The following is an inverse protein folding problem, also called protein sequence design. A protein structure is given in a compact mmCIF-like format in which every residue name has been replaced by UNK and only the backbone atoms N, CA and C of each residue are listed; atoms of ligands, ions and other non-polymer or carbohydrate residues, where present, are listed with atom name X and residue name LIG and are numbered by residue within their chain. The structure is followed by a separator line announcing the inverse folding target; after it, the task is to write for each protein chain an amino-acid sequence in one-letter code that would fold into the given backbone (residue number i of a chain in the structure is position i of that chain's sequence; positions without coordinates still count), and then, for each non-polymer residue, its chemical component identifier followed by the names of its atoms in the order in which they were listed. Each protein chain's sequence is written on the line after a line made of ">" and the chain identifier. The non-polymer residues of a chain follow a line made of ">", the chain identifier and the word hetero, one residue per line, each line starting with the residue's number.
data_IF_184584995168
#
_entry.id   IF_184584995168
#
_cell.length_a   1.000
_cell.length_b   1.000
_cell.length_c   1.000
_cell.angle_alpha   90.00
_cell.angle_beta   90.00
_cell.angle_gamma   90.00
#
_symmetry.space_group_name_H-M   'P 1'
#
loop_
_entity.id
_entity.type
_entity.pdbx_description
1 polymer ?
#
# COMPACT_ATOMS: atom_id res chain seq x y z
N UNK A 1 56.96 26.84 8.36
CA UNK A 1 56.21 26.92 9.65
C UNK A 1 54.76 27.30 8.77
N UNK A 2 54.33 26.50 8.27
CA UNK A 2 52.75 26.25 7.75
C UNK A 2 51.99 25.67 9.21
N UNK A 3 51.31 26.48 9.71
CA UNK A 3 50.16 25.89 10.38
C UNK A 3 49.01 25.14 9.31
N UNK A 4 49.39 24.07 9.72
CA UNK A 4 47.54 22.85 9.01
C UNK A 4 47.18 23.04 9.95
N UNK A 5 45.55 23.97 9.62
CA UNK A 5 44.74 24.11 10.34
C UNK A 5 43.86 22.85 9.83
N UNK A 6 43.26 22.24 11.46
CA UNK A 6 43.04 20.74 11.33
C UNK A 6 41.56 21.09 11.09
N UNK A 7 40.82 20.23 9.90
CA UNK A 7 39.32 20.22 9.64
C UNK A 7 38.38 20.33 10.24
N UNK A 8 37.63 21.18 11.16
CA UNK A 8 36.69 21.18 12.28
C UNK A 8 36.12 19.88 11.45
N UNK A 9 35.63 18.69 12.32
CA UNK A 9 34.64 18.24 12.06
C UNK A 9 33.35 18.00 11.80
N UNK A 10 32.44 17.84 11.03
CA UNK A 10 31.21 18.76 10.55
C UNK A 10 30.35 18.34 11.99
N UNK A 11 30.06 19.39 12.93
CA UNK A 11 28.53 19.00 14.27
C UNK A 11 27.30 18.70 13.28
N UNK A 12 26.97 17.44 13.68
CA UNK A 12 25.36 16.84 12.34
C UNK A 12 24.73 17.85 12.93
N UNK A 13 24.03 18.32 12.62
CA UNK A 13 23.15 19.17 12.67
C UNK A 13 22.06 18.86 13.69
N UNK A 14 21.13 19.26 14.76
CA UNK A 14 20.12 19.00 15.05
C UNK A 14 19.31 17.90 14.68
N UNK A 15 18.67 18.36 13.51
CA UNK A 15 17.99 17.38 12.77
C UNK A 15 18.82 16.09 12.35
N UNK A 16 19.80 15.98 11.85
CA UNK A 16 20.30 14.67 11.85
C UNK A 16 20.63 14.06 13.20
N UNK A 17 20.96 14.42 14.11
CA UNK A 17 20.98 13.56 15.08
C UNK A 17 19.60 13.28 16.08
N UNK A 18 18.47 14.12 15.24
CA UNK A 18 16.93 13.17 15.77
C UNK A 18 16.75 12.36 14.58
N UNK A 19 17.39 12.23 13.49
CA UNK A 19 16.83 11.36 12.04
C UNK A 19 17.48 10.12 12.94
N UNK A 20 18.91 10.30 13.13
CA UNK A 20 19.74 8.97 13.60
C UNK A 20 19.16 8.47 14.91
N UNK A 21 18.50 8.96 16.17
CA UNK A 21 17.87 8.74 16.98
C UNK A 21 16.70 7.80 16.63
N UNK A 22 15.70 8.27 15.99
CA UNK A 22 14.49 8.12 15.55
C UNK A 22 15.05 6.34 13.98
N UNK A 23 15.81 6.53 13.22
CA UNK A 23 15.99 5.25 12.65
C UNK A 23 16.65 4.14 13.94
N UNK A 24 17.69 4.48 15.00
CA UNK A 24 18.34 3.47 15.88
C UNK A 24 16.68 3.05 17.03
N UNK A 25 15.80 3.85 17.35
CA UNK A 25 14.55 3.75 17.95
C UNK A 25 14.05 2.75 17.60
N UNK A 26 13.07 3.25 15.93
CA UNK A 26 12.82 1.92 14.94
C UNK A 26 13.14 1.08 14.73
N UNK A 27 15.32 0.69 14.46
CA UNK A 27 15.28 -0.68 14.94
C UNK A 27 14.84 -1.42 16.00
N UNK A 28 15.08 -0.95 17.42
CA UNK A 28 14.86 -1.47 18.99
C UNK A 28 13.35 -2.23 18.34
N UNK A 29 12.30 -1.40 18.14
CA UNK A 29 11.26 -1.88 18.24
C UNK A 29 11.10 -3.13 17.20
N UNK A 30 11.51 -3.01 15.71
CA UNK A 30 11.09 -4.22 14.96
C UNK A 30 11.49 -5.22 15.89
N UNK A 31 13.00 -5.11 16.25
CA UNK A 31 13.08 -6.44 16.84
C UNK A 31 12.24 -7.24 18.22
N UNK A 32 11.67 -6.25 18.77
CA UNK A 32 10.45 -6.76 19.69
C UNK A 32 9.34 -6.75 19.31
N UNK A 33 8.73 -6.78 17.80
CA UNK A 33 7.56 -7.06 17.13
C UNK A 33 7.69 -8.21 16.65
N UNK A 34 6.91 -8.91 18.02
CA UNK A 34 6.53 -10.51 18.32
C UNK A 34 5.30 -10.54 16.71
N UNK A 35 5.89 -11.33 15.62
CA UNK A 35 4.11 -11.04 14.49
C UNK A 35 3.38 -11.40 15.47
N UNK A 36 1.80 -10.69 15.26
CA UNK A 36 0.77 -11.67 15.74
C UNK A 36 0.45 -12.49 14.67
N UNK A 37 -0.43 -13.17 15.06
CA UNK A 37 -0.32 -14.42 14.32
C UNK A 37 -0.43 -14.58 12.74
N UNK A 38 0.16 -14.72 11.91
CA UNK A 38 -0.25 -15.18 10.52
C UNK A 38 -1.61 -15.19 10.19
N UNK A 39 -2.47 -15.87 11.29
CA UNK A 39 -3.74 -15.81 11.20
C UNK A 39 -4.84 -14.61 10.99
N UNK A 40 -4.00 -13.87 11.08
CA UNK A 40 -4.50 -12.29 11.12
C UNK A 40 -4.94 -12.16 9.46
N UNK A 41 -3.92 -12.79 8.66
CA UNK A 41 -3.98 -11.89 7.52
C UNK A 41 -5.34 -12.59 7.06
N UNK A 42 -5.48 -14.02 6.57
CA UNK A 42 -6.70 -14.30 6.28
C UNK A 42 -8.06 -13.56 6.38
N UNK A 43 -8.49 -12.92 7.77
CA UNK A 43 -8.96 -12.20 8.53
C UNK A 43 -9.59 -10.82 7.58
N UNK A 44 -8.12 -9.91 7.69
CA UNK A 44 -8.27 -8.94 6.56
C UNK A 44 -8.46 -8.90 5.32
N UNK A 45 -8.28 -10.20 4.85
CA UNK A 45 -7.81 -10.02 3.49
C UNK A 45 -9.95 -10.41 2.97
N UNK A 46 -10.40 -11.32 3.95
CA UNK A 46 -11.77 -12.00 4.33
C UNK A 46 -12.50 -10.06 4.30
N UNK A 47 -11.95 -9.24 5.27
CA UNK A 47 -12.97 -8.42 5.50
C UNK A 47 -12.85 -7.01 4.02
N UNK A 48 -12.05 -6.94 3.65
CA UNK A 48 -11.19 -6.58 2.22
C UNK A 48 -12.33 -6.90 1.20
N UNK A 49 -12.49 -8.37 0.68
CA UNK A 49 -13.60 -8.91 0.00
C UNK A 49 -14.07 -8.76 0.40
N UNK A 50 -14.90 -8.82 1.32
CA UNK A 50 -16.22 -8.69 1.96
C UNK A 50 -16.73 -7.22 1.91
N UNK A 51 -16.09 -6.65 2.41
CA UNK A 51 -16.17 -4.70 2.28
C UNK A 51 -16.25 -4.77 0.59
N UNK A 52 -15.42 -5.24 -0.47
CA UNK A 52 -15.58 -4.49 -1.98
C UNK A 52 -17.02 -4.80 -2.42
N UNK A 53 -17.14 -6.35 -1.88
CA UNK A 53 -18.42 -7.27 -2.54
C UNK A 53 -20.01 -6.19 -2.47
N UNK A 54 -19.78 -5.86 -1.21
CA UNK A 54 -20.61 -4.61 -0.69
C UNK A 54 -20.95 -3.77 -0.93
N UNK A 55 -19.77 -2.94 -1.50
CA UNK A 55 -19.57 -1.84 -2.39
C UNK A 55 -19.86 -2.14 -3.97
N UNK A 56 -19.73 -3.06 -4.38
CA UNK A 56 -20.09 -3.52 -5.90
C UNK A 56 -18.69 -3.51 -6.61
N UNK A 57 -19.13 -3.46 -7.73
CA UNK A 57 -17.90 -3.87 -9.12
C UNK A 57 -17.75 -2.30 -9.34
N UNK A 58 -16.80 -2.33 -9.51
CA UNK A 58 -15.95 -0.41 -9.93
C UNK A 58 -16.80 -0.13 -11.09
N UNK A 59 -16.81 0.73 -11.14
CA UNK A 59 -17.65 1.75 -12.01
C UNK A 59 -17.36 3.20 -12.10
N UNK A 60 -15.84 3.50 -11.81
CA UNK A 60 -15.62 4.81 -12.32
C UNK A 60 -15.23 5.18 -13.63
N UNK A 61 -15.23 6.71 -13.62
CA UNK A 61 -15.01 7.54 -14.70
C UNK A 61 -13.53 6.60 -15.68
N UNK A 62 -12.35 6.90 -14.88
CA UNK A 62 -11.07 6.35 -15.61
C UNK A 62 -10.99 4.61 -15.97
N UNK A 63 -12.12 3.81 -15.49
CA UNK A 63 -12.18 2.52 -15.94
C UNK A 63 -13.14 1.93 -17.04
N UNK A 64 -13.94 3.42 -17.57
CA UNK A 64 -14.71 3.26 -18.78
C UNK A 64 -13.67 4.03 -19.76
N UNK A 65 -12.91 4.61 -19.59
CA UNK A 65 -12.16 5.19 -20.62
C UNK A 65 -10.84 4.36 -20.85
N UNK A 66 -9.76 3.93 -19.90
CA UNK A 66 -8.53 4.01 -20.13
C UNK A 66 -7.87 2.47 -19.43
N UNK A 67 -8.67 2.08 -17.85
CA UNK A 67 -8.26 0.94 -17.02
C UNK A 67 -8.45 -0.67 -18.45
N UNK A 68 -9.47 -0.65 -19.22
CA UNK A 68 -9.71 -1.54 -19.78
C UNK A 68 -9.00 -1.47 -21.24
N UNK A 69 -8.84 0.16 -21.70
CA UNK A 69 -8.13 0.14 -23.38
C UNK A 69 -7.02 -0.20 -23.23
N UNK A 70 -6.33 0.61 -22.36
CA UNK A 70 -4.68 0.87 -22.11
C UNK A 70 -4.00 -1.09 -21.69
N UNK A 71 -4.55 -2.06 -20.72
CA UNK A 71 -3.89 -3.43 -21.18
C UNK A 71 -4.36 -3.71 -22.53
N UNK A 72 -5.75 -3.71 -23.10
CA UNK A 72 -5.91 -4.74 -24.34
C UNK A 72 -4.92 -3.83 -25.50
N UNK A 73 -4.55 -2.47 -25.69
CA UNK A 73 -4.12 -1.72 -26.55
C UNK A 73 -2.24 -2.49 -26.55
N UNK A 74 -1.66 -2.63 -25.28
CA UNK A 74 -0.39 -3.33 -24.95
C UNK A 74 -0.77 -4.65 -25.10
N UNK A 75 -1.57 -5.89 -24.73
CA UNK A 75 -1.51 -7.05 -25.40
C UNK A 75 -1.91 -7.56 -26.64
N UNK A 76 -2.58 -6.09 -27.47
CA UNK A 76 -3.04 -6.87 -28.92
C UNK A 76 -2.19 -6.10 -29.93
N UNK A 77 -1.03 -5.30 -29.43
CA UNK A 77 -0.42 -3.75 -30.53
C UNK A 77 -1.46 -3.08 -31.26
N UNK A 78 -2.25 -2.54 -30.59
CA UNK A 78 -3.61 -1.62 -30.54
C UNK A 78 -2.82 -0.14 -30.01
N UNK A 79 -1.59 0.11 -30.02
CA UNK A 79 -1.24 1.47 -29.43
C UNK A 79 -1.76 2.28 -30.75
N UNK A 80 -1.54 2.59 -31.70
CA UNK A 80 -1.86 3.39 -33.07
C UNK A 80 -3.73 3.35 -33.44
N UNK A 81 -4.75 3.06 -32.78
CA UNK A 81 -5.65 3.44 -33.10
C UNK A 81 -6.55 4.63 -32.97
N UNK A 82 -6.98 5.24 -33.71
CA UNK A 82 -7.35 6.61 -34.02
C UNK A 82 -8.57 6.64 -33.16
N UNK A 83 -8.43 7.92 -32.02
CA UNK A 83 -9.28 8.21 -31.16
C UNK A 83 -8.84 7.51 -29.58
N UNK A 84 -7.83 7.26 -29.22
CA UNK A 84 -7.98 6.73 -28.37
C UNK A 84 -8.38 7.32 -26.95
N UNK A 85 -8.78 7.07 -25.58
CA UNK A 85 -9.91 7.59 -24.57
C UNK A 85 -8.52 8.67 -23.79
N UNK A 86 -8.27 9.64 -24.73
CA UNK A 86 -7.93 10.84 -24.44
C UNK A 86 -6.19 10.71 -23.95
N UNK A 87 -5.71 11.76 -23.18
CA UNK A 87 -4.45 11.38 -22.77
C UNK A 87 -4.01 10.27 -21.77
N UNK A 88 -5.38 9.75 -21.31
CA UNK A 88 -4.58 8.94 -20.17
C UNK A 88 -4.46 7.67 -20.58
N UNK A 89 -4.04 7.48 -22.55
CA UNK A 89 -3.75 5.96 -23.05
C UNK A 89 -2.37 6.33 -22.64
N UNK A 90 -1.81 7.29 -22.54
CA UNK A 90 0.16 7.27 -22.17
C UNK A 90 0.23 6.79 -20.67
N UNK A 91 -0.58 6.11 -20.26
CA UNK A 91 -0.20 5.94 -18.88
C UNK A 91 0.17 4.57 -18.86
N UNK A 92 1.42 4.00 -17.83
CA UNK A 92 1.41 2.82 -17.96
C UNK A 92 0.17 1.47 -17.55
N UNK A 93 -0.08 0.72 -18.47
CA UNK A 93 -1.01 -0.38 -18.05
C UNK A 93 -0.67 -1.42 -16.73
N UNK A 94 0.49 -1.52 -16.53
CA UNK A 94 0.89 -2.75 -15.17
C UNK A 94 0.02 -2.59 -14.37
N UNK A 95 -0.15 -1.64 -13.41
CA UNK A 95 -1.50 -1.95 -12.47
C UNK A 95 -2.78 -2.37 -12.85
N UNK A 96 -3.22 -2.41 -14.39
CA UNK A 96 -4.28 -2.38 -14.83
C UNK A 96 -4.66 -4.27 -15.38
N UNK A 97 -3.49 -4.14 -15.59
CA UNK A 97 -3.61 -5.99 -16.02
C UNK A 97 -3.96 -6.63 -15.09
N UNK A 98 -4.14 -6.73 -13.91
CA UNK A 98 -4.51 -7.90 -13.10
C UNK A 98 -6.41 -7.79 -12.86
N UNK A 99 -6.57 -5.94 -13.04
CA UNK A 99 -7.86 -6.23 -13.50
C UNK A 99 -8.47 -6.81 -14.40
N UNK A 100 -8.00 -6.56 -15.93
CA UNK A 100 -7.89 -6.59 -17.31
C UNK A 100 -8.86 -8.14 -17.19
N UNK A 101 -7.39 -8.97 -16.73
CA UNK A 101 -7.16 -10.26 -16.70
C UNK A 101 -8.39 -10.86 -15.64
N UNK A 102 -8.86 -10.48 -14.69
CA UNK A 102 -10.21 -10.95 -13.95
C UNK A 102 -10.80 -10.43 -14.91
N UNK A 103 -11.09 -9.30 -15.09
CA UNK A 103 -12.53 -9.33 -16.04
C UNK A 103 -12.22 -9.65 -17.34
N UNK A 104 -11.87 -10.27 -18.00
CA UNK A 104 -11.15 -11.04 -18.77
C UNK A 104 -11.63 -12.53 -19.00
N UNK A 105 -11.17 -13.00 -17.70
CA UNK A 105 -11.48 -14.53 -17.74
C UNK A 105 -12.87 -14.98 -16.75
N UNK A 106 -13.14 -13.98 -15.66
CA UNK A 106 -14.27 -14.15 -15.07
C UNK A 106 -15.57 -13.39 -14.50
N UNK A 107 -15.34 -12.98 -15.90
CA UNK A 107 -16.09 -12.06 -16.37
C UNK A 107 -18.33 -12.37 -16.06
N UNK A 108 -18.42 -13.53 -16.10
CA UNK A 108 -19.44 -14.37 -15.44
C UNK A 108 -19.65 -14.38 -14.11
N UNK A 109 -19.06 -13.85 -13.11
CA UNK A 109 -18.22 -14.47 -11.76
C UNK A 109 -18.29 -12.51 -11.33
N UNK A 110 -18.95 -11.91 -11.40
CA UNK A 110 -18.71 -10.74 -11.06
C UNK A 110 -18.56 -10.40 -9.22
N UNK A 111 -19.25 -11.47 -8.38
CA UNK A 111 -18.78 -11.09 -7.10
C UNK A 111 -18.02 -11.84 -7.16
N UNK A 112 -16.71 -12.74 -7.76
CA UNK A 112 -15.62 -13.36 -7.48
C UNK A 112 -14.62 -11.74 -7.78
N UNK A 113 -14.77 -11.25 -8.77
CA UNK A 113 -14.00 -10.33 -9.15
C UNK A 113 -14.06 -9.04 -8.32
N UNK A 114 -15.26 -8.75 -7.78
CA UNK A 114 -15.23 -7.94 -6.77
C UNK A 114 -14.57 -8.21 -5.49
N UNK A 115 -14.64 -8.85 -4.63
CA UNK A 115 -13.50 -9.93 -3.59
C UNK A 115 -12.61 -9.99 -4.11
N UNK A 116 -12.17 -10.52 -5.29
CA UNK A 116 -10.14 -10.17 -5.67
C UNK A 116 -9.97 -8.95 -5.28
N UNK A 117 -10.83 -7.94 -5.94
CA UNK A 117 -10.27 -6.61 -6.04
C UNK A 117 -10.45 -5.70 -4.80
N UNK A 118 -10.88 -6.19 -3.78
CA UNK A 118 -11.21 -6.20 -1.88
C UNK A 118 -9.64 -6.73 -1.10
N UNK A 119 -9.42 -7.56 -1.81
CA UNK A 119 -8.15 -8.04 -1.45
C UNK A 119 -6.87 -7.26 -1.27
N UNK A 120 -6.13 -6.22 -2.39
CA UNK A 120 -5.23 -5.38 -1.71
C UNK A 120 -5.71 -4.35 -0.49
N UNK A 121 -6.91 -3.81 -0.16
CA UNK A 121 -7.87 -3.14 1.07
C UNK A 121 -7.28 -4.12 2.09
N UNK A 122 -7.36 -5.34 2.03
CA UNK A 122 -7.49 -5.86 3.39
C UNK A 122 -6.08 -6.35 4.09
N UNK A 123 -4.95 -6.80 2.87
CA UNK A 123 -3.68 -6.63 2.62
C UNK A 123 -3.09 -5.24 3.45
N UNK A 124 -3.30 -3.83 3.15
CA UNK A 124 -2.44 -2.81 3.12
C UNK A 124 -3.01 -2.74 4.64
N UNK A 125 -4.93 -2.12 5.08
CA UNK A 125 -5.07 -2.56 6.29
C UNK A 125 -4.49 -3.36 7.59
N UNK A 126 -3.81 -4.69 7.00
CA UNK A 126 -3.04 -5.63 7.55
C UNK A 126 -1.60 -4.68 8.10
N UNK A 127 -0.84 -4.26 6.80
CA UNK A 127 0.15 -3.90 6.69
C UNK A 127 0.13 -2.64 7.87
N UNK A 128 -0.54 -1.55 7.35
CA UNK A 128 -0.99 -0.48 8.78
C UNK A 128 -1.17 -0.77 10.15
N UNK A 129 -1.49 -2.10 10.03
CA UNK A 129 -1.86 -2.58 11.73
C UNK A 129 -0.09 -3.37 12.38
N UNK A 130 0.82 -3.90 11.35
CA UNK A 130 1.67 -4.20 11.79
C UNK A 130 2.72 -3.12 11.91
N UNK A 131 3.03 -2.10 10.94
CA UNK A 131 3.49 -0.76 11.16
C UNK A 131 3.40 -0.10 12.31
N UNK A 132 1.96 -0.18 12.16
CA UNK A 132 1.22 0.93 13.89
C UNK A 132 1.93 0.58 15.34
N UNK A 133 1.88 -1.04 15.06
CA UNK A 133 2.48 -2.04 16.37
C UNK A 133 4.17 -1.69 16.38
N UNK A 134 5.02 -1.56 15.71
CA UNK A 134 6.22 -1.26 15.41
C UNK A 134 6.47 0.09 16.25
N UNK A 135 5.59 0.86 15.32
CA UNK A 135 5.96 2.51 15.77
C UNK A 135 5.31 2.63 17.32
N UNK A 136 3.95 2.48 17.86
CA UNK A 136 3.18 2.79 18.97
C UNK A 136 4.09 1.57 20.31
N UNK A 137 4.92 0.35 19.71
CA UNK A 137 5.43 -0.16 20.65
C UNK A 137 7.00 0.88 21.27
N UNK A 138 7.62 1.50 20.21
CA UNK A 138 9.19 2.06 20.19
C UNK A 138 8.96 3.50 21.20
N UNK A 139 7.57 3.76 20.61
CA UNK A 139 7.20 5.29 20.95
C UNK A 139 6.84 4.94 22.77
N UNK A 140 6.91 3.87 23.25
CA UNK A 140 6.41 3.53 24.56
C UNK A 140 5.23 3.65 25.14
N UNK A 141 4.32 3.50 24.06
CA UNK A 141 2.99 3.68 24.28
C UNK A 141 2.43 2.57 26.04
N UNK A 142 1.25 2.73 26.29
CA UNK A 142 0.61 2.31 27.43
C UNK A 142 0.16 0.86 26.86
N UNK A 143 -0.73 1.10 25.68
CA UNK A 143 -1.70 -0.17 25.29
C UNK A 143 -1.62 -0.58 23.68
N UNK A 144 -0.15 -0.68 23.38
CA UNK A 144 -0.05 -0.70 21.70
C UNK A 144 -0.57 -1.06 20.70
N UNK A 145 -1.32 -2.28 21.00
CA UNK A 145 -2.08 -3.29 20.65
C UNK A 145 -3.42 -2.72 19.94
N UNK A 146 -4.24 -2.21 21.14
CA UNK A 146 -5.41 -1.43 20.86
C UNK A 146 -5.34 -0.15 20.55
N UNK A 147 -4.07 0.68 20.24
CA UNK A 147 -4.03 2.13 19.68
C UNK A 147 -3.28 1.30 18.10
N UNK A 148 -3.09 0.37 17.91
CA UNK A 148 -2.56 -0.36 16.72
C UNK A 148 -4.11 -0.62 16.15
N UNK A 149 -4.53 -1.36 16.52
CA UNK A 149 -6.06 -1.52 16.51
C UNK A 149 -6.91 -0.36 15.73
N UNK A 150 -6.66 0.02 16.47
CA UNK A 150 -7.82 1.19 16.19
C UNK A 150 -6.77 2.59 15.30
N UNK A 151 -5.74 2.55 15.12
CA UNK A 151 -5.09 2.92 13.75
C UNK A 151 -5.62 2.54 12.61
N UNK A 152 -5.64 1.11 12.65
CA UNK A 152 -6.02 0.22 11.88
C UNK A 152 -7.30 0.19 10.80
N UNK A 153 -8.42 0.46 12.26
CA UNK A 153 -9.79 0.89 11.75
C UNK A 153 -9.72 2.11 11.56
N UNK A 154 -9.22 2.92 11.82
CA UNK A 154 -9.51 4.53 11.50
C UNK A 154 -8.89 4.82 10.00
N UNK A 155 -7.51 4.40 9.52
CA UNK A 155 -7.24 3.93 8.48
C UNK A 155 -8.39 3.54 7.44
N UNK A 156 -8.51 2.15 7.62
CA UNK A 156 -9.57 1.47 6.52
C UNK A 156 -10.90 1.83 6.53
N UNK A 157 -11.24 3.22 7.43
CA UNK A 157 -12.77 3.43 7.52
C UNK A 157 -12.43 5.27 6.88
N UNK A 158 -11.50 5.85 6.82
CA UNK A 158 -11.23 7.47 6.14
C UNK A 158 -11.59 7.58 4.54
N UNK A 159 -12.41 7.97 5.20
CA UNK A 159 -12.70 8.37 3.21
C UNK A 159 -11.97 7.98 2.06
N UNK A 160 -10.63 8.57 1.80
CA UNK A 160 -10.02 8.12 1.14
C UNK A 160 -9.21 6.71 0.57
N UNK A 161 -9.31 6.13 1.79
CA UNK A 161 -9.00 4.51 1.40
C UNK A 161 -10.45 3.73 1.20
N UNK A 162 -11.14 4.03 1.91
CA UNK A 162 -12.80 3.53 1.31
C UNK A 162 -13.00 3.73 0.04
N UNK A 163 -13.14 5.12 -0.41
CA UNK A 163 -13.69 5.55 -1.68
C UNK A 163 -12.67 4.34 -2.92
N UNK A 164 -11.51 3.41 -1.99
CA UNK A 164 -10.74 2.92 -3.12
C UNK A 164 -10.98 1.09 -3.15
N UNK A 165 -11.65 0.95 -2.47
CA UNK A 165 -11.80 -0.47 -1.70
C UNK A 165 -12.82 -0.95 -3.20
N UNK A 166 -11.65 -2.29 -3.76
CA UNK A 166 -12.28 -3.11 -5.33
C UNK A 166 -12.18 -2.03 -6.48
N UNK A 167 -11.48 -1.30 -6.83
CA UNK A 167 -11.39 -0.21 -7.36
C UNK A 167 -10.16 -0.31 -8.05
N UNK A 168 -10.19 0.34 -9.78
CA UNK A 168 -9.20 -0.01 -10.49
C UNK A 168 -8.08 1.94 -10.56
N UNK A 169 -8.60 2.17 -9.15
CA UNK A 169 -7.46 3.60 -8.87
C UNK A 169 -6.19 2.90 -8.43
N UNK A 170 -5.81 1.98 -8.39
CA UNK A 170 -4.26 1.35 -8.09
C UNK A 170 -3.52 1.80 -7.13
N UNK A 171 -3.90 3.09 -6.36
CA UNK A 171 -3.58 3.05 -5.14
C UNK A 171 -3.43 2.24 -3.88
N UNK A 172 -4.66 1.55 -3.77
CA UNK A 172 -4.59 0.09 -2.99
C UNK A 172 -3.67 -0.58 -3.12
N UNK A 173 -3.65 -0.77 -4.79
CA UNK A 173 -2.64 -1.87 -5.04
C UNK A 173 -1.28 -2.31 -5.13
N UNK A 174 -0.57 -0.48 -5.52
CA UNK A 174 0.80 -0.15 -5.36
C UNK A 174 0.96 0.03 -4.07
N UNK A 175 0.09 0.40 -2.89
CA UNK A 175 0.13 0.62 -1.76
C UNK A 175 0.44 -0.54 -0.69
N UNK A 176 0.05 -1.54 -0.91
CA UNK A 176 1.17 -3.34 -0.64
C UNK A 176 2.17 -3.28 -0.84
N UNK A 177 2.65 -3.61 -1.76
CA UNK A 177 4.25 -3.88 -2.13
C UNK A 177 5.24 -2.89 -1.18
N UNK A 178 4.61 -1.12 -1.58
CA UNK A 178 5.33 -0.07 -0.59
C UNK A 178 4.89 -0.01 0.50
N UNK A 179 3.90 -0.79 1.33
CA UNK A 179 4.13 -1.08 2.77
C UNK A 179 4.65 -1.75 3.33
N UNK A 180 4.38 -3.28 2.58
CA UNK A 180 5.46 -4.13 2.61
C UNK A 180 6.92 -4.30 2.91
N UNK A 181 7.47 -3.27 2.01
CA UNK A 181 8.90 -3.03 1.49
C UNK A 181 9.34 -2.42 2.43
N UNK A 182 8.38 -1.24 3.54
CA UNK A 182 8.72 -0.68 4.29
C UNK A 182 8.67 -1.26 5.90
N UNK A 183 7.89 -2.10 5.88
CA UNK A 183 7.76 -3.12 6.90
C UNK A 183 9.57 -3.91 6.91
N UNK A 184 9.38 -4.45 5.61
CA UNK A 184 10.96 -5.46 5.67
C UNK A 184 11.75 -4.08 5.61
N UNK A 185 11.73 -3.09 5.31
CA UNK A 185 13.04 -2.57 5.60
C UNK A 185 13.30 -1.98 7.24
N UNK A 186 12.33 -1.66 7.68
CA UNK A 186 12.54 -2.00 9.18
C UNK A 186 12.44 -3.14 10.13
N UNK A 187 12.21 -3.90 9.02
CA UNK A 187 13.03 -5.10 9.63
C UNK A 187 14.31 -5.46 9.49
N UNK A 188 14.68 -5.13 7.68
CA UNK A 188 16.73 -5.30 7.62
C UNK A 188 17.61 -4.79 8.60
N UNK A 189 16.92 -3.02 8.90
CA UNK A 189 17.69 -2.63 9.39
C UNK A 189 17.88 -3.22 11.04
N UNK A 190 16.89 -4.43 11.29
CA UNK A 190 17.37 -5.09 12.55
C UNK A 190 18.32 -6.22 12.76
#
# INVERSE_FOLDING_TARGET
>A
MTCEEKPARPVASPRAAALDRAEAALVRAARRVRMPDRALLPLFLAAGAAASVALGIDRNWDLLNYHLYNPLALLTDRSGDIAPPGAQVFFNPAADLPFFWLLRNLNEHPLLIAALMGLPAGAAAFLVLLLSRVVLREAGASSPELLAGLAAVGAATGAGFRSQIGTTHNDLLTAVPLLAALLLALRAAL
#
